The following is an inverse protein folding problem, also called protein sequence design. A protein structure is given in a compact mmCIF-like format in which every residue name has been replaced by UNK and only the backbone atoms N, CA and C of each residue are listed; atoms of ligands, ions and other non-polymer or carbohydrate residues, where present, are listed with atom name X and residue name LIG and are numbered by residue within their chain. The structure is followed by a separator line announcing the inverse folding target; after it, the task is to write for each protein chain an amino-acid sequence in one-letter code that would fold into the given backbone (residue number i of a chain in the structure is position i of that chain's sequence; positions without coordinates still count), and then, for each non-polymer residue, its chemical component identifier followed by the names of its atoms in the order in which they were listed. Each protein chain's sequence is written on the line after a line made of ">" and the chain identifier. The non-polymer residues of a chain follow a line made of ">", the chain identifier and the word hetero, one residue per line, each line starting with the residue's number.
data_IF_833881705351
#
_entry.id   IF_833881705351
#
_cell.length_a   1.000
_cell.length_b   1.000
_cell.length_c   1.000
_cell.angle_alpha   90.00
_cell.angle_beta   90.00
_cell.angle_gamma   90.00
#
_symmetry.space_group_name_H-M   'P 1'
#
loop_
_entity.id
_entity.type
_entity.pdbx_description
1 polymer ?
#
# COMPACT_ATOMS: atom_id res chain seq x y z
N UNK A 1 -13.43 -21.93 -20.43
CA UNK A 1 -12.09 -22.08 -21.20
C UNK A 1 -11.57 -20.83 -21.02
N UNK A 2 -11.34 -19.63 -21.80
CA UNK A 2 -10.88 -18.16 -22.08
C UNK A 2 -11.12 -17.11 -20.97
N UNK A 3 -12.12 -17.35 -20.75
CA UNK A 3 -12.88 -16.33 -19.72
C UNK A 3 -12.34 -16.59 -17.87
N UNK A 4 -12.11 -17.87 -17.89
CA UNK A 4 -11.79 -18.38 -16.39
C UNK A 4 -9.84 -18.27 -16.02
N UNK A 5 -9.52 -18.51 -18.18
CA UNK A 5 -7.91 -18.08 -17.09
C UNK A 5 -7.34 -16.28 -17.49
N UNK A 6 -8.73 -15.48 -18.50
CA UNK A 6 -8.57 -14.41 -17.75
C UNK A 6 -8.45 -14.24 -16.31
N UNK A 7 -9.78 -14.51 -15.49
CA UNK A 7 -10.11 -14.52 -14.42
C UNK A 7 -8.59 -14.58 -13.50
N UNK A 8 -8.59 -16.02 -13.46
CA UNK A 8 -7.48 -16.23 -12.78
C UNK A 8 -6.45 -15.73 -12.73
N UNK A 9 -5.69 -15.00 -13.76
CA UNK A 9 -5.12 -14.63 -14.47
C UNK A 9 -4.87 -12.90 -13.65
N UNK A 10 -6.09 -12.42 -13.78
CA UNK A 10 -6.66 -11.11 -12.98
C UNK A 10 -6.59 -11.12 -11.78
N UNK A 11 -6.86 -12.70 -10.88
CA UNK A 11 -6.80 -12.70 -9.71
C UNK A 11 -5.54 -12.81 -9.00
N UNK A 12 -4.50 -13.02 -9.94
CA UNK A 12 -3.18 -13.45 -9.16
C UNK A 12 -2.35 -12.34 -9.52
N UNK A 13 -2.80 -11.78 -10.66
CA UNK A 13 -2.04 -9.90 -10.98
C UNK A 13 -2.69 -8.65 -9.89
N UNK A 14 -3.76 -9.45 -9.16
CA UNK A 14 -4.16 -8.23 -8.21
C UNK A 14 -3.46 -8.26 -7.22
N UNK A 15 -2.89 -9.60 -6.75
CA UNK A 15 -2.00 -10.05 -5.38
C UNK A 15 -0.98 -8.99 -5.59
N UNK A 16 -0.35 -9.16 -6.67
CA UNK A 16 1.23 -8.19 -6.92
C UNK A 16 0.58 -6.67 -7.10
N UNK A 17 -0.19 -6.29 -7.33
CA UNK A 17 -0.89 -4.92 -7.38
C UNK A 17 -1.33 -4.73 -6.06
N UNK A 18 -1.91 -5.56 -5.15
CA UNK A 18 -2.05 -5.46 -3.52
C UNK A 18 -0.54 -4.98 -3.23
N UNK A 19 0.41 -5.80 -3.29
CA UNK A 19 1.93 -5.83 -2.94
C UNK A 19 2.89 -4.08 -2.88
N UNK A 20 1.97 -3.93 -4.18
CA UNK A 20 2.99 -2.17 -4.73
C UNK A 20 1.66 -1.60 -3.92
N UNK A 21 0.27 -1.69 -4.12
CA UNK A 21 -0.53 -0.23 -3.17
C UNK A 21 -0.34 -0.07 -1.95
N UNK A 22 0.04 -1.22 -1.11
CA UNK A 22 0.32 -1.06 -0.07
C UNK A 22 1.15 0.19 0.80
N UNK A 23 2.75 0.30 -0.17
CA UNK A 23 3.70 1.19 -0.04
C UNK A 23 2.83 2.91 -0.90
N UNK A 24 2.22 2.56 -1.73
CA UNK A 24 1.68 4.27 -2.12
C UNK A 24 0.33 4.40 -1.06
N UNK A 25 -0.43 3.42 -0.50
CA UNK A 25 -1.46 4.05 0.14
C UNK A 25 -0.95 4.37 1.81
N UNK A 26 0.20 3.69 2.49
CA UNK A 26 0.89 3.92 3.37
C UNK A 26 1.62 5.54 3.18
N UNK A 27 2.02 5.75 1.76
CA UNK A 27 2.88 7.16 1.40
C UNK A 27 1.92 8.17 0.99
N UNK A 28 0.39 7.80 0.44
CA UNK A 28 -0.77 8.79 0.64
C UNK A 28 -1.00 8.84 2.40
N UNK A 29 -0.90 8.32 2.75
CA UNK A 29 -1.96 8.56 4.53
C UNK A 29 -0.15 9.19 4.96
N UNK A 30 0.44 9.50 4.98
CA UNK A 30 1.60 10.46 5.36
C UNK A 30 1.69 11.53 4.79
N UNK A 31 1.13 11.75 3.50
CA UNK A 31 1.66 12.82 3.03
C UNK A 31 0.14 13.90 2.99
N UNK A 32 -0.75 13.33 3.38
CA UNK A 32 -2.05 13.83 3.60
C UNK A 32 -2.01 14.41 4.94
N UNK A 33 -1.41 13.29 6.15
CA UNK A 33 -0.95 14.01 7.25
C UNK A 33 0.01 15.35 7.46
N UNK A 34 1.06 15.47 6.36
CA UNK A 34 1.69 16.10 6.64
C UNK A 34 1.11 17.40 5.82
N UNK A 35 -0.20 17.84 5.65
CA UNK A 35 -0.44 19.01 4.74
C UNK A 35 -0.22 18.79 3.23
N UNK A 36 0.97 18.02 2.57
CA UNK A 36 0.79 18.31 1.54
C UNK A 36 -0.31 17.79 0.23
N UNK A 37 -1.15 17.13 1.29
CA UNK A 37 -2.42 16.93 0.34
C UNK A 37 -3.92 17.58 0.69
N UNK A 38 -3.26 19.65 1.25
CA UNK A 38 -4.48 20.14 1.56
C UNK A 38 -4.91 20.69 0.15
N UNK A 39 -4.50 20.82 -0.98
CA UNK A 39 -5.44 21.36 -2.12
C UNK A 39 -6.37 19.83 -2.40
N UNK A 40 -6.32 19.07 -1.95
CA UNK A 40 -7.60 18.12 -2.18
C UNK A 40 -8.83 17.77 -1.38
N UNK A 41 -7.71 18.16 0.00
CA UNK A 41 -8.61 18.44 1.39
C UNK A 41 -9.72 19.13 1.06
N UNK A 42 -9.23 20.30 0.27
CA UNK A 42 -10.49 21.36 0.73
C UNK A 42 -11.27 21.21 -0.84
N UNK A 43 -10.68 21.10 -1.84
CA UNK A 43 -10.99 21.10 -3.20
C UNK A 43 -11.31 18.96 -3.53
N UNK A 44 -11.70 18.45 -3.42
CA UNK A 44 -11.58 16.99 -3.84
C UNK A 44 -12.48 16.80 -5.38
N UNK A 45 -12.97 17.99 -5.96
CA UNK A 45 -13.64 17.61 -6.96
C UNK A 45 -12.78 18.28 -8.19
N UNK A 46 -11.56 19.05 -8.06
CA UNK A 46 -10.53 19.93 -8.77
C UNK A 46 -9.47 19.88 -8.33
N UNK A 47 -9.10 19.72 -7.28
CA UNK A 47 -7.56 19.24 -6.67
C UNK A 47 -6.67 18.67 -7.00
N UNK A 48 -5.51 18.91 -7.27
CA UNK A 48 -4.72 18.13 -8.44
C UNK A 48 -4.27 17.15 -7.11
N UNK A 49 -4.86 16.01 -7.25
CA UNK A 49 -4.65 14.74 -6.45
C UNK A 49 -3.64 13.65 -6.62
N UNK A 50 -2.12 14.28 -6.75
CA UNK A 50 -1.38 13.83 -6.75
C UNK A 50 -0.22 13.88 -5.99
N UNK A 51 -0.31 13.26 -4.27
CA UNK A 51 0.37 13.19 -2.91
C UNK A 51 2.14 12.59 -3.98
N UNK A 52 3.15 13.82 -4.33
CA UNK A 52 4.51 13.49 -4.42
C UNK A 52 4.65 12.06 -3.94
N UNK A 53 4.86 12.18 -2.58
CA UNK A 53 5.40 10.96 -1.80
C UNK A 53 4.74 9.69 -2.08
N UNK A 54 3.67 9.80 -2.61
CA UNK A 54 3.11 8.18 -2.79
C UNK A 54 3.85 7.58 -4.51
N UNK A 55 4.29 8.93 -5.18
CA UNK A 55 4.92 8.75 -6.88
C UNK A 55 6.03 8.06 -6.30
N UNK A 56 7.23 8.54 -5.01
CA UNK A 56 8.11 8.17 -4.75
C UNK A 56 8.05 6.62 -4.16
N UNK A 57 7.67 6.56 -3.20
CA UNK A 57 7.10 5.28 -2.80
C UNK A 57 6.82 3.99 -3.87
N UNK A 58 6.11 4.29 -5.08
CA UNK A 58 5.76 3.59 -6.07
C UNK A 58 7.18 3.53 -6.83
N UNK A 59 7.95 4.36 -7.26
CA UNK A 59 9.07 3.94 -7.46
C UNK A 59 9.94 3.48 -7.11
N UNK A 60 10.51 3.79 -5.95
CA UNK A 60 11.37 2.95 -4.38
C UNK A 60 11.02 1.96 -4.28
N UNK A 61 9.35 1.06 -4.11
CA UNK A 61 8.99 -0.38 -4.22
C UNK A 61 9.52 -0.90 -5.38
N UNK A 62 8.76 -0.39 -6.53
CA UNK A 62 8.92 -1.09 -7.69
C UNK A 62 10.52 -1.15 -8.24
N UNK A 63 11.37 -0.43 -7.87
CA UNK A 63 12.94 -0.63 -8.33
C UNK A 63 13.51 -1.67 -7.42
N UNK A 64 12.63 -1.62 -6.06
CA UNK A 64 13.01 -2.53 -5.00
C UNK A 64 12.65 -4.13 -4.98
N UNK A 65 11.25 -4.36 -6.24
CA UNK A 65 10.77 -5.44 -6.99
C UNK A 65 11.71 -6.13 -7.88
N UNK A 66 12.40 -4.86 -8.81
CA UNK A 66 13.37 -5.27 -9.89
C UNK A 66 14.33 -5.63 -9.51
N UNK A 67 15.17 -5.54 -8.58
CA UNK A 67 16.21 -5.84 -7.92
C UNK A 67 15.98 -6.78 -7.03
N UNK A 68 14.93 -6.73 -6.40
CA UNK A 68 14.96 -8.55 -5.56
C UNK A 68 14.70 -9.77 -6.87
N UNK A 69 14.58 -9.79 -7.90
CA UNK A 69 13.75 -10.39 -9.04
C UNK A 69 12.66 -10.66 -8.68
N UNK A 70 11.83 -10.09 -8.53
CA UNK A 70 10.29 -10.37 -8.02
C UNK A 70 9.81 -10.58 -9.24
N UNK A 71 9.93 -9.77 -10.55
CA UNK A 71 9.43 -9.92 -11.97
C UNK A 71 9.13 -11.91 -11.91
N UNK A 72 10.65 -12.70 -11.76
CA UNK A 72 10.74 -13.78 -12.06
C UNK A 72 9.72 -14.76 -11.11
N UNK A 73 9.85 -14.20 -10.09
CA UNK A 73 8.81 -14.92 -8.96
C UNK A 73 7.16 -15.24 -9.25
N UNK A 74 7.04 -14.01 -9.84
CA UNK A 74 5.74 -13.64 -10.60
C UNK A 74 5.33 -14.43 -11.85
N UNK A 75 6.13 -14.77 -12.73
CA UNK A 75 6.47 -16.00 -13.69
C UNK A 75 6.29 -17.04 -13.37
N UNK A 76 7.17 -17.50 -12.16
CA UNK A 76 7.29 -18.92 -11.80
C UNK A 76 5.60 -18.67 -11.06
N UNK A 77 5.20 -18.23 -10.13
CA UNK A 77 3.88 -18.22 -9.52
C UNK A 77 2.60 -18.33 -10.18
N UNK A 78 2.96 -18.13 -11.58
CA UNK A 78 2.00 -18.17 -13.00
C UNK A 78 2.32 -19.20 -13.48
N UNK A 79 3.71 -20.12 -13.69
CA UNK A 79 3.60 -21.51 -13.84
C UNK A 79 2.70 -22.19 -13.11
N UNK A 80 3.50 -22.16 -12.14
CA UNK A 80 2.85 -22.97 -10.46
C UNK A 80 1.34 -22.95 -10.93
N UNK A 81 0.70 -21.76 -11.05
CA UNK A 81 -0.97 -21.69 -10.91
C UNK A 81 -1.77 -22.88 -11.95
N UNK A 82 -0.96 -23.25 -12.90
CA UNK A 82 -1.70 -24.40 -14.29
C UNK A 82 -1.62 -26.00 -13.56
N UNK A 83 -0.75 -25.85 -12.55
CA UNK A 83 -0.60 -27.03 -12.09
C UNK A 83 -1.67 -27.21 -10.84
N UNK A 84 -2.07 -25.70 -9.85
CA UNK A 84 -2.87 -26.05 -9.12
C UNK A 84 -4.04 -25.73 -9.96
N UNK A 85 -4.30 -25.29 -10.75
CA UNK A 85 -5.92 -24.73 -11.69
C UNK A 85 -6.20 -25.40 -12.56
N UNK A 86 -5.90 -26.67 -12.88
CA UNK A 86 -6.03 -26.83 -14.17
C UNK A 86 -7.34 -26.64 -15.21
N UNK A 87 -6.84 -26.55 -16.48
CA UNK A 87 -7.67 -25.60 -17.49
C UNK A 87 -9.31 -26.48 -17.53
N UNK A 88 -10.14 -25.77 -17.04
CA UNK A 88 -11.58 -25.83 -16.87
C UNK A 88 -12.60 -25.36 -18.21
N UNK A 89 -14.27 -26.14 -18.07
CA UNK A 89 -15.14 -25.10 -18.69
C UNK A 89 -15.53 -24.31 -17.80
N UNK A 90 -15.66 -24.43 -16.35
CA UNK A 90 -15.63 -23.95 -15.05
C UNK A 90 -15.36 -23.03 -14.44
N UNK A 91 -15.78 -21.64 -14.37
CA UNK A 91 -14.60 -20.71 -13.56
C UNK A 91 -14.79 -20.82 -12.03
N UNK A 92 -15.91 -22.01 -11.73
CA UNK A 92 -15.99 -22.03 -10.06
C UNK A 92 -16.28 -23.38 -10.01
N UNK A 93 -15.37 -24.27 -9.51
CA UNK A 93 -15.49 -25.70 -9.36
C UNK A 93 -14.44 -26.38 -8.56
N UNK A 94 -14.80 -27.52 -8.09
CA UNK A 94 -13.58 -28.03 -7.52
C UNK A 94 -12.54 -28.58 -8.31
N UNK A 95 -12.45 -28.01 -9.61
CA UNK A 95 -10.82 -27.81 -10.45
C UNK A 95 -10.70 -26.66 -10.90
N UNK A 96 -11.38 -25.84 -10.35
CA UNK A 96 -10.83 -24.37 -10.11
C UNK A 96 -10.83 -23.63 -8.69
N UNK A 97 -10.61 -22.42 -9.20
CA UNK A 97 -10.85 -21.63 -8.02
C UNK A 97 -11.84 -21.81 -6.97
N UNK A 98 -11.93 -21.75 -5.50
CA UNK A 98 -13.13 -22.46 -4.96
C UNK A 98 -13.54 -21.37 -4.36
N UNK A 99 -14.84 -21.04 -3.89
CA UNK A 99 -15.20 -20.16 -3.46
C UNK A 99 -14.91 -19.30 -2.20
N UNK A 100 -14.36 -20.34 -1.28
CA UNK A 100 -13.45 -19.85 0.17
C UNK A 100 -11.92 -19.37 -0.43
N UNK A 101 -11.32 -19.58 -1.51
CA UNK A 101 -10.14 -18.83 -2.39
C UNK A 101 -10.76 -17.36 -2.47
N UNK A 102 -11.83 -17.31 -3.59
CA UNK A 102 -12.75 -16.23 -3.63
C UNK A 102 -12.63 -14.85 -2.60
N UNK A 103 -12.98 -15.48 -1.73
CA UNK A 103 -13.43 -15.16 0.03
C UNK A 103 -11.71 -14.67 0.40
N UNK A 104 -10.68 -15.26 0.13
CA UNK A 104 -9.62 -15.11 0.55
C UNK A 104 -8.87 -13.78 -0.05
N UNK A 105 -9.37 -13.96 -1.76
CA UNK A 105 -8.85 -12.74 -2.26
C UNK A 105 -9.72 -11.52 -1.73
N UNK A 106 -10.59 -11.86 -1.80
CA UNK A 106 -11.48 -10.53 -1.48
C UNK A 106 -10.71 -10.09 0.10
N UNK A 107 -10.46 -10.92 0.89
CA UNK A 107 -10.29 -10.09 2.21
C UNK A 107 -8.68 -10.08 2.49
N UNK A 108 -7.82 -10.01 1.50
CA UNK A 108 -6.80 -9.42 1.43
C UNK A 108 -6.43 -7.86 1.04
N UNK A 109 -8.20 -7.38 0.77
CA UNK A 109 -8.47 -5.75 1.13
C UNK A 109 -8.05 -5.49 2.68
N UNK A 110 -8.44 -6.48 2.82
CA UNK A 110 -8.51 -5.79 4.82
C UNK A 110 -6.49 -6.21 4.99
N UNK A 111 -5.95 -6.62 4.75
CA UNK A 111 -4.57 -6.65 4.85
C UNK A 111 -4.00 -5.82 4.25
N UNK A 112 -4.19 -5.13 3.23
CA UNK A 112 -4.26 -3.91 2.21
C UNK A 112 -3.80 -2.94 3.13
N UNK A 113 -5.61 -2.50 3.71
CA UNK A 113 -5.44 -1.31 4.89
C UNK A 113 -4.61 -1.39 5.74
N UNK A 114 -4.72 -2.60 6.48
CA UNK A 114 -3.90 -2.50 7.76
C UNK A 114 -2.62 -3.00 7.51
N UNK A 115 -1.82 -3.55 6.53
CA UNK A 115 -0.10 -3.38 6.69
C UNK A 115 0.01 -1.72 6.03
N UNK A 116 -0.19 -1.73 5.22
CA UNK A 116 -0.10 0.64 4.64
C UNK A 116 -0.54 1.29 6.06
N UNK A 117 -1.00 1.01 6.67
CA UNK A 117 -1.66 1.82 8.17
C UNK A 117 -0.86 1.49 9.07
N UNK A 118 0.38 0.10 9.26
CA UNK A 118 0.66 -0.06 9.87
C UNK A 118 2.73 0.77 9.78
N UNK A 119 2.75 0.89 8.46
CA UNK A 119 3.76 1.46 8.07
C UNK A 119 3.29 2.98 8.76
N UNK A 120 2.17 3.19 8.48
CA UNK A 120 2.29 5.33 8.01
C UNK A 120 1.92 5.19 9.62
N UNK A 121 1.87 4.19 10.71
CA UNK A 121 1.39 4.63 12.09
C UNK A 121 2.69 5.48 12.51
N UNK A 122 3.83 5.16 12.74
CA UNK A 122 5.32 6.14 13.26
C UNK A 122 4.83 7.57 12.49
N UNK A 123 4.72 7.77 11.81
CA UNK A 123 4.73 8.73 11.24
C UNK A 123 3.58 9.79 11.14
N UNK A 124 2.10 9.25 10.95
CA UNK A 124 0.53 9.65 11.80
C UNK A 124 0.64 10.32 13.64
N UNK A 125 1.32 9.28 14.13
CA UNK A 125 1.20 9.30 15.43
C UNK A 125 1.88 11.21 15.61
N UNK A 126 3.54 10.54 14.86
CA UNK A 126 4.46 12.01 15.35
C UNK A 126 3.59 13.00 14.70
N UNK A 127 3.13 13.46 13.49
CA UNK A 127 2.51 14.31 12.89
C UNK A 127 1.52 14.86 14.05
N UNK A 128 0.52 13.79 14.54
CA UNK A 128 -0.81 14.41 15.42
C UNK A 128 -0.31 14.84 16.34
N UNK A 129 0.71 14.10 17.43
CA UNK A 129 1.50 14.98 18.66
C UNK A 129 1.65 16.39 18.37
N UNK A 130 2.34 16.79 16.79
CA UNK A 130 2.19 18.19 16.45
C UNK A 130 1.57 18.61 16.23
N UNK A 131 0.72 18.54 15.71
CA UNK A 131 -0.96 19.24 15.43
C UNK A 131 -1.63 19.45 16.62
N UNK A 132 -1.36 18.38 17.46
CA UNK A 132 -1.99 18.98 19.13
C UNK A 132 -1.26 20.00 19.78
N UNK A 133 0.16 20.00 19.85
CA UNK A 133 1.02 20.77 20.53
C UNK A 133 0.58 22.10 19.62
N UNK A 134 0.52 22.23 18.55
CA UNK A 134 -0.36 23.32 18.08
C UNK A 134 -1.36 23.57 18.48
N UNK A 135 -2.02 22.81 19.00
CA UNK A 135 -3.91 23.02 19.22
C UNK A 135 -3.66 23.79 20.47
N UNK A 136 -2.95 23.10 21.48
CA UNK A 136 -2.53 24.08 22.73
C UNK A 136 -1.87 25.04 22.71
N UNK A 137 -0.68 25.45 21.58
CA UNK A 137 -0.09 26.62 21.21
C UNK A 137 -1.03 28.02 21.22
N UNK A 138 -2.08 27.11 20.50
CA UNK A 138 -3.18 28.26 19.77
C UNK A 138 -3.66 28.98 20.99
N UNK A 139 -3.99 28.35 22.03
CA UNK A 139 -4.56 28.47 23.06
C UNK A 139 -3.74 29.27 24.48
N UNK A 140 -2.23 28.88 23.98
CA UNK A 140 -1.66 30.06 25.13
C UNK A 140 -1.15 31.48 24.12
N UNK A 141 -1.02 31.29 22.99
CA UNK A 141 -0.81 32.30 22.15
C UNK A 141 -1.40 32.58 20.72
N UNK A 142 -2.67 33.53 20.76
CA UNK A 142 -3.95 33.34 19.74
C UNK A 142 -3.50 34.09 18.29
N UNK A 143 -2.07 34.90 18.40
CA UNK A 143 -1.47 35.53 17.67
C UNK A 143 -0.67 34.60 17.02
N UNK A 144 -0.57 33.75 16.96
CA UNK A 144 0.50 32.94 16.70
C UNK A 144 -0.40 32.12 15.15
N UNK A 145 -0.32 32.82 13.93
CA UNK A 145 -0.61 32.32 12.87
C UNK A 145 -0.49 30.53 12.80
N UNK A 146 -1.67 29.54 13.00
CA UNK A 146 -1.41 27.99 13.02
C UNK A 146 -1.23 27.49 11.66
N UNK A 147 -1.79 28.33 10.85
CA UNK A 147 -1.92 28.11 9.65
C UNK A 147 -0.28 28.46 8.69
N UNK A 148 0.07 30.02 9.45
CA UNK A 148 2.02 29.99 8.83
C UNK A 148 2.42 29.24 9.05
N UNK A 149 2.77 28.85 10.27
CA UNK A 149 3.66 28.01 11.27
C UNK A 149 3.55 26.70 11.61
N UNK A 150 2.26 26.27 11.04
CA UNK A 150 1.87 24.78 11.66
C UNK A 150 2.10 23.83 10.44
N UNK A 151 2.08 24.14 8.79
CA UNK A 151 2.00 23.67 7.79
C UNK A 151 3.88 23.49 7.46
N UNK A 152 4.66 24.34 7.50
CA UNK A 152 6.30 24.66 6.98
C UNK A 152 6.62 23.81 8.48
N UNK A 153 6.04 23.10 9.99
CA UNK A 153 6.45 22.87 10.58
C UNK A 153 6.77 21.00 10.86
N UNK A 154 5.22 20.61 10.33
CA UNK A 154 4.53 19.55 9.80
C UNK A 154 5.23 18.78 8.54
N UNK A 155 5.22 19.57 8.08
CA UNK A 155 6.13 19.17 6.52
C UNK A 155 7.65 18.78 6.55
N UNK A 156 8.45 19.81 7.71
CA UNK A 156 9.79 19.41 8.33
C UNK A 156 10.36 17.84 8.72
N UNK A 157 8.96 18.18 9.74
CA UNK A 157 8.99 16.71 10.86
C UNK A 157 8.47 15.38 9.62
N UNK A 158 7.39 15.46 8.96
CA UNK A 158 7.03 14.44 7.92
C UNK A 158 8.21 14.29 7.18
N UNK A 159 8.74 15.22 6.04
CA UNK A 159 10.01 14.73 5.38
C UNK A 159 11.22 13.98 6.03
N UNK A 160 11.72 14.56 7.59
CA UNK A 160 12.16 13.94 8.27
C UNK A 160 11.77 12.31 8.46
N UNK A 161 10.66 12.13 8.87
CA UNK A 161 10.08 10.54 9.37
C UNK A 161 10.06 10.00 8.27
N UNK A 162 9.80 10.58 6.56
CA UNK A 162 9.78 9.40 5.78
C UNK A 162 11.21 9.45 5.11
N UNK A 163 12.46 10.71 5.21
CA UNK A 163 13.94 10.06 4.89
C UNK A 163 14.11 8.63 6.07
N UNK A 164 13.74 9.08 7.56
CA UNK A 164 13.96 7.31 8.46
C UNK A 164 13.50 6.37 7.99
N UNK A 165 12.10 6.71 7.45
CA UNK A 165 11.31 5.42 6.97
C UNK A 165 12.39 4.68 5.31
N UNK A 166 12.24 5.13 4.79
CA UNK A 166 13.42 4.91 3.55
C UNK A 166 14.28 4.12 3.93
N UNK A 167 14.78 3.61 4.92
CA UNK A 167 15.94 2.85 5.65
C UNK A 167 15.53 1.34 5.93
N UNK A 168 14.12 1.65 6.35
CA UNK A 168 13.14 0.43 6.90
C UNK A 168 12.45 -0.27 5.55
N UNK A 169 12.66 0.18 4.77
CA UNK A 169 11.35 0.06 3.60
C UNK A 169 11.78 -1.41 3.10
N UNK A 170 12.94 -1.79 2.56
CA UNK A 170 14.16 -2.85 2.59
C UNK A 170 13.33 -3.99 3.05
N UNK A 171 13.51 -4.40 4.43
CA UNK A 171 12.89 -5.17 5.44
C UNK A 171 11.71 -5.10 5.33
N UNK A 172 10.60 -4.17 5.27
CA UNK A 172 9.54 -4.30 5.50
C UNK A 172 8.68 -4.63 3.98
N UNK A 173 9.14 -4.34 3.09
CA UNK A 173 9.31 -5.08 1.31
C UNK A 173 9.38 -6.44 1.69
N UNK A 174 10.37 -7.24 1.87
CA UNK A 174 10.59 -8.46 2.14
C UNK A 174 9.17 -9.50 2.63
N UNK A 175 9.51 -8.86 4.24
CA UNK A 175 8.07 -9.49 4.59
C UNK A 175 7.44 -9.39 4.20
N UNK A 176 6.78 -8.12 3.79
CA UNK A 176 4.59 -8.35 2.84
C UNK A 176 5.27 -9.13 1.64
N UNK A 177 6.15 -8.97 0.94
CA UNK A 177 6.79 -9.62 -0.46
C UNK A 177 6.89 -11.39 0.15
N UNK A 178 6.95 -11.86 0.66
CA UNK A 178 6.88 -13.30 1.52
C UNK A 178 5.65 -14.00 1.96
N UNK A 179 4.74 -12.86 2.91
CA UNK A 179 3.71 -13.32 3.04
C UNK A 179 2.69 -13.41 1.86
N UNK A 180 3.09 -12.41 0.88
CA UNK A 180 2.24 -12.47 -0.29
C UNK A 180 2.19 -13.81 -0.98
N UNK A 181 3.45 -14.20 -1.35
CA UNK A 181 3.95 -15.52 -1.84
C UNK A 181 3.50 -16.77 -1.11
N UNK A 182 3.38 -16.72 0.25
CA UNK A 182 3.03 -17.79 1.07
C UNK A 182 1.56 -17.95 1.11
N UNK A 183 0.49 -16.91 1.06
CA UNK A 183 -0.60 -17.02 0.73
C UNK A 183 -0.63 -17.36 -0.64
N UNK A 184 -0.18 -16.69 -1.41
CA UNK A 184 -0.40 -17.88 -2.87
C UNK A 184 0.02 -18.98 -3.17
N UNK A 185 0.40 -19.59 -2.42
CA UNK A 185 1.52 -20.81 -2.51
C UNK A 185 0.01 -21.71 -1.23
N UNK A 186 -0.32 -21.23 -0.24
CA UNK A 186 -0.97 -21.56 0.50
C UNK A 186 -2.69 -22.11 -0.43
N UNK A 187 -3.20 -21.02 -0.84
CA UNK A 187 -4.38 -21.11 -2.13
C UNK A 187 -4.03 -22.13 -2.95
N UNK A 188 -2.97 -22.36 -3.46
CA UNK A 188 -2.52 -23.29 -4.38
C UNK A 188 -1.82 -24.58 -4.31
N UNK A 189 -2.53 -24.75 -2.60
CA UNK A 189 -2.49 -26.42 -1.96
C UNK A 189 -1.07 -26.86 -2.16
N UNK A 190 0.16 -25.93 -1.70
CA UNK A 190 1.37 -26.30 -1.49
C UNK A 190 2.28 -25.67 0.06
#
# INVERSE_FOLDING_TARGET
>A
MTLQQIFIGTLMGLMFVFLMQLFVAAGQMIAMQMGLGFASMIDPSNGVNVPILSQIFLVCVTLIFLSMNGHLVMIEVAVQSFQAWPISDQIIGPNSVSREDLWGFLMRINWLFASALVIALPAITAVLIINLSFGIMTRAAPQMNVFSLGFPIGMLFGLFIVWVSISGLLPQFDNFSTDTFLFLRDMQGF
#
